data_IF_356805832569
#
_entry.id   IF_356805832569
#
_cell.length_a   1.000
_cell.length_b   1.000
_cell.length_c   1.000
_cell.angle_alpha   90.00
_cell.angle_beta   90.00
_cell.angle_gamma   90.00
#
_symmetry.space_group_name_H-M   'P 1'
#
loop_
_entity.id
_entity.type
_entity.pdbx_description
1 polymer ?
#
# COMPACT_ATOMS: atom_id res chain seq x y z
N UNK A 1 20.46 12.91 -9.74
CA UNK A 1 20.55 13.88 -8.62
C UNK A 1 22.18 13.24 -7.89
N UNK A 2 22.89 12.08 -7.80
CA UNK A 2 23.99 11.29 -7.48
C UNK A 2 25.10 12.12 -8.38
N UNK A 3 24.93 12.34 -9.48
CA UNK A 3 25.74 12.67 -10.81
C UNK A 3 25.81 14.57 -10.06
N UNK A 4 24.37 15.34 -10.26
CA UNK A 4 24.90 16.32 -9.89
C UNK A 4 25.94 16.92 -8.83
N UNK A 5 25.23 15.96 -7.22
CA UNK A 5 26.10 16.33 -6.48
C UNK A 5 27.61 15.78 -6.18
N UNK A 6 28.34 14.81 -7.26
CA UNK A 6 29.76 15.11 -7.41
C UNK A 6 30.36 15.47 -8.58
N UNK A 7 29.65 16.21 -8.95
CA UNK A 7 29.99 17.78 -9.58
C UNK A 7 30.04 18.67 -8.95
N UNK A 8 29.00 19.12 -7.73
CA UNK A 8 29.26 19.83 -6.82
C UNK A 8 30.37 19.95 -6.07
N UNK A 9 30.39 18.14 -5.39
CA UNK A 9 31.62 17.91 -4.90
C UNK A 9 33.27 18.55 -5.15
N UNK A 10 32.85 18.17 -6.74
CA UNK A 10 34.40 18.36 -7.12
C UNK A 10 34.34 20.17 -7.28
N UNK A 11 33.71 21.01 -7.33
CA UNK A 11 33.69 22.00 -6.96
C UNK A 11 34.04 22.66 -5.44
N UNK A 12 34.29 21.68 -4.52
CA UNK A 12 33.83 22.60 -3.28
C UNK A 12 32.75 23.10 -2.91
N UNK A 13 31.80 22.56 -3.13
CA UNK A 13 30.47 23.42 -2.55
C UNK A 13 29.85 22.21 -1.74
N UNK A 14 29.70 20.92 -2.27
CA UNK A 14 29.60 20.23 -1.25
C UNK A 14 30.63 18.93 -0.15
N UNK A 15 30.66 19.06 1.03
CA UNK A 15 31.62 18.53 1.53
C UNK A 15 31.27 17.51 2.34
N UNK A 16 30.32 16.98 2.58
CA UNK A 16 29.77 16.02 3.96
C UNK A 16 29.61 16.56 5.03
N UNK A 17 30.08 17.72 5.76
CA UNK A 17 29.82 18.22 6.49
C UNK A 17 28.61 18.13 7.34
N UNK A 18 27.31 18.37 6.95
CA UNK A 18 26.21 19.19 8.18
C UNK A 18 25.20 18.73 6.84
N UNK A 19 24.21 17.36 6.95
CA UNK A 19 23.13 17.43 6.14
C UNK A 19 22.21 17.68 7.25
N UNK A 20 21.28 18.75 6.94
CA UNK A 20 19.94 19.47 7.22
C UNK A 20 18.79 18.15 6.61
N UNK A 21 17.83 17.44 7.21
CA UNK A 21 17.22 16.89 7.23
C UNK A 21 15.62 17.72 7.40
N UNK A 22 14.75 17.86 6.32
CA UNK A 22 13.06 18.39 6.60
C UNK A 22 12.45 17.61 5.48
N UNK A 23 11.22 17.21 5.93
CA UNK A 23 10.14 16.53 5.22
C UNK A 23 8.92 17.37 4.67
N UNK A 24 8.33 17.30 3.55
CA UNK A 24 6.95 17.39 3.59
C UNK A 24 6.21 16.54 2.94
N UNK A 25 4.84 16.61 3.05
CA UNK A 25 3.38 15.80 2.73
C UNK A 25 3.17 16.48 1.64
N UNK A 26 2.99 15.76 0.59
CA UNK A 26 2.41 16.09 -0.77
C UNK A 26 1.02 15.66 -1.29
N UNK A 27 -0.01 16.57 -1.42
CA UNK A 27 -1.45 16.04 -2.43
C UNK A 27 -1.12 15.16 -3.38
N UNK A 28 -1.56 13.39 -3.36
CA UNK A 28 -1.43 12.82 -4.68
C UNK A 28 -2.66 13.10 -5.52
N UNK A 29 -2.44 13.24 -6.62
CA UNK A 29 -3.35 13.23 -7.83
C UNK A 29 -4.60 11.76 -7.90
N UNK A 30 -5.07 11.71 -6.92
CA UNK A 30 -5.86 10.24 -6.47
C UNK A 30 -7.12 10.97 -6.14
N UNK A 31 -8.18 9.65 -5.95
CA UNK A 31 -9.39 10.22 -5.21
C UNK A 31 -9.41 10.04 -3.98
N UNK A 32 -9.92 11.29 -3.22
CA UNK A 32 -10.18 10.96 -1.74
C UNK A 32 -11.11 9.87 -1.65
N UNK A 33 -12.16 10.02 -2.31
CA UNK A 33 -13.50 8.64 -1.75
C UNK A 33 -12.65 6.95 -2.10
N UNK A 34 -11.61 7.11 -2.47
CA UNK A 34 -11.13 5.04 -3.51
C UNK A 34 -10.67 4.70 -2.56
N UNK A 35 -10.66 5.09 -1.40
CA UNK A 35 -9.79 4.40 0.11
C UNK A 35 -9.77 2.99 0.07
N UNK A 36 -9.27 2.02 0.42
CA UNK A 36 -9.20 1.01 1.00
C UNK A 36 -8.53 0.45 2.20
N UNK A 37 -9.12 0.24 3.43
CA UNK A 37 -9.20 0.04 4.85
C UNK A 37 -8.62 -1.20 5.13
N UNK A 38 -7.64 -1.85 5.66
CA UNK A 38 -6.96 -2.75 5.98
C UNK A 38 -8.52 -3.64 6.93
N UNK A 39 -8.61 -2.65 7.94
CA UNK A 39 -9.19 -3.44 8.78
C UNK A 39 -10.71 -3.39 8.12
N UNK A 40 -11.18 -3.21 6.93
CA UNK A 40 -12.19 -3.27 6.97
C UNK A 40 -12.31 -4.58 6.01
N UNK A 41 -11.10 -4.43 5.31
CA UNK A 41 -10.94 -5.68 4.20
C UNK A 41 -10.77 -7.20 5.00
N UNK A 42 -10.06 -7.23 6.12
CA UNK A 42 -9.76 -8.30 6.58
C UNK A 42 -11.27 -8.72 7.47
N UNK A 43 -11.77 -7.60 8.19
CA UNK A 43 -13.40 -7.91 8.20
C UNK A 43 -14.42 -8.88 6.85
N UNK A 44 -14.41 -7.90 6.43
CA UNK A 44 -15.59 -8.97 4.83
C UNK A 44 -14.74 -9.94 4.66
N UNK A 45 -13.57 -10.67 4.09
CA UNK A 45 -12.47 -11.33 3.93
C UNK A 45 -12.92 -12.49 4.73
N UNK A 46 -12.86 -12.40 6.41
CA UNK A 46 -13.08 -13.63 7.23
C UNK A 46 -14.57 -13.50 6.66
N UNK A 47 -15.80 -13.10 7.12
CA UNK A 47 -17.24 -13.29 6.60
C UNK A 47 -16.96 -14.03 5.21
N UNK A 48 -16.13 -13.69 4.39
CA UNK A 48 -16.93 -14.65 3.38
C UNK A 48 -15.63 -15.57 3.08
N UNK A 49 -14.85 -15.97 3.88
CA UNK A 49 -14.26 -17.41 3.97
C UNK A 49 -15.18 -18.16 4.73
N UNK A 50 -15.39 -17.64 6.54
CA UNK A 50 -16.49 -18.45 6.71
C UNK A 50 -18.40 -18.81 5.90
N UNK A 51 -18.42 -17.99 4.99
CA UNK A 51 -19.64 -18.46 4.16
C UNK A 51 -19.49 -19.49 3.40
N UNK A 52 -18.01 -19.14 2.57
CA UNK A 52 -17.70 -20.35 1.52
C UNK A 52 -17.54 -21.66 2.48
N UNK A 53 -16.84 -21.91 3.74
CA UNK A 53 -16.54 -23.11 4.05
C UNK A 53 -18.11 -23.76 4.64
N UNK A 54 -19.11 -22.61 4.32
CA UNK A 54 -20.61 -23.13 4.77
C UNK A 54 -21.31 -23.98 3.25
N UNK A 55 -20.75 -22.96 2.34
CA UNK A 55 -21.36 -23.02 1.13
C UNK A 55 -21.16 -24.47 0.30
N UNK A 56 -19.78 -24.03 0.42
CA UNK A 56 -18.90 -25.21 0.11
C UNK A 56 -19.69 -27.10 -0.06
N UNK A 57 -19.52 -27.35 0.86
CA UNK A 57 -20.36 -28.51 1.49
C UNK A 57 -21.72 -28.88 1.06
N UNK A 58 -22.46 -27.52 1.14
CA UNK A 58 -23.95 -27.60 0.76
C UNK A 58 -24.11 -28.09 -0.41
N UNK A 59 -23.27 -27.35 -1.38
CA UNK A 59 -23.35 -27.39 -3.16
C UNK A 59 -22.56 -28.79 -3.42
N UNK A 60 -21.96 -29.10 -3.16
CA UNK A 60 -20.91 -30.67 -3.36
C UNK A 60 -22.27 -31.35 -3.00
N UNK A 61 -23.15 -31.46 -1.90
CA UNK A 61 -24.15 -32.70 -1.31
C UNK A 61 -25.36 -32.27 -2.40
N UNK A 62 -25.88 -31.11 -2.55
CA UNK A 62 -26.91 -31.05 -3.29
C UNK A 62 -26.49 -31.42 -4.91
N UNK A 63 -25.49 -30.86 -5.59
CA UNK A 63 -25.28 -31.55 -6.81
C UNK A 63 -24.33 -32.58 -7.01
N UNK A 64 -24.46 -33.56 -5.89
CA UNK A 64 -23.42 -35.15 -5.74
C UNK A 64 -21.92 -34.79 -6.51
N UNK A 65 -21.11 -33.76 -6.49
CA UNK A 65 -20.05 -33.12 -6.75
C UNK A 65 -19.17 -33.62 -5.70
N UNK A 66 -17.93 -34.37 -6.04
CA UNK A 66 -16.91 -34.25 -5.43
C UNK A 66 -15.88 -33.34 -5.86
N UNK A 67 -15.30 -32.41 -5.59
CA UNK A 67 -14.47 -31.29 -5.46
C UNK A 67 -13.14 -31.58 -4.96
N UNK A 68 -11.91 -31.03 -5.40
CA UNK A 68 -10.55 -30.94 -5.02
C UNK A 68 -10.70 -29.26 -4.33
N UNK A 69 -11.22 -28.62 -5.16
CA UNK A 69 -10.75 -27.29 -4.86
C UNK A 69 -12.15 -26.19 -5.05
N UNK A 70 -12.30 -25.28 -4.74
CA UNK A 70 -13.30 -24.27 -4.88
C UNK A 70 -13.58 -23.98 -6.55
N UNK A 71 -12.58 -23.94 -7.23
CA UNK A 71 -12.59 -23.59 -8.71
C UNK A 71 -13.21 -24.88 -9.57
N UNK A 72 -12.81 -25.98 -8.79
CA UNK A 72 -13.12 -27.92 -9.49
C UNK A 72 -14.84 -27.89 -9.46
N UNK A 73 -14.77 -27.34 -8.11
CA UNK A 73 -16.46 -27.58 -7.91
C UNK A 73 -17.34 -26.36 -9.24
N UNK A 74 -16.96 -25.19 -8.96
CA UNK A 74 -17.36 -24.14 -9.76
C UNK A 74 -17.55 -24.90 -11.55
N UNK A 75 -16.43 -25.33 -12.03
CA UNK A 75 -16.15 -25.97 -13.35
C UNK A 75 -16.84 -27.10 -13.67
N UNK A 76 -17.29 -28.33 -12.55
CA UNK A 76 -17.90 -29.38 -12.31
C UNK A 76 -19.78 -29.07 -12.76
N UNK A 77 -20.07 -28.16 -11.78
CA UNK A 77 -21.48 -27.43 -11.56
C UNK A 77 -21.56 -26.97 -13.03
N UNK A 78 -20.45 -25.95 -13.83
CA UNK A 78 -20.99 -25.42 -14.98
C UNK A 78 -21.35 -27.07 -16.37
N UNK A 79 -20.18 -27.92 -15.96
CA UNK A 79 -20.36 -28.90 -16.45
C UNK A 79 -21.92 -29.69 -16.49
N UNK A 80 -22.59 -29.32 -15.54
CA UNK A 80 -24.31 -29.93 -15.03
C UNK A 80 -25.13 -29.15 -15.64
N UNK A 81 -24.59 -27.82 -16.78
CA UNK A 81 -25.59 -27.23 -17.04
C UNK A 81 -26.19 -27.60 -18.62
N UNK A 82 -27.06 -27.99 -18.77
CA UNK A 82 -27.92 -28.59 -19.71
C UNK A 82 -28.37 -27.47 -20.92
N UNK A 83 -28.78 -26.39 -20.09
CA UNK A 83 -29.51 -24.97 -21.07
C UNK A 83 -28.21 -24.19 -21.04
N UNK A 84 -27.79 -23.27 -21.77
CA UNK A 84 -27.23 -22.09 -21.69
C UNK A 84 -27.80 -21.04 -20.62
N UNK A 85 -26.72 -20.42 -20.22
CA UNK A 85 -27.03 -19.30 -19.36
C UNK A 85 -27.69 -18.44 -19.77
N UNK A 86 -28.82 -17.99 -18.77
CA UNK A 86 -29.90 -16.91 -18.99
C UNK A 86 -29.57 -15.97 -18.50
N UNK A 87 -29.77 -14.73 -19.75
CA UNK A 87 -29.33 -13.07 -19.26
C UNK A 87 -30.35 -12.47 -19.31
N UNK A 88 -30.55 -11.78 -18.49
CA UNK A 88 -31.56 -10.05 -18.54
C UNK A 88 -32.60 -10.52 -17.70
N UNK A 89 -33.36 -9.53 -17.75
CA UNK A 89 -34.45 -9.26 -16.65
C UNK A 89 -36.18 -9.72 -17.20
N UNK A 90 -36.60 -10.33 -15.94
CA UNK A 90 -37.69 -11.33 -16.63
C UNK A 90 -37.49 -12.78 -16.96
N UNK A 91 -36.31 -13.40 -16.93
CA UNK A 91 -36.03 -14.77 -17.32
C UNK A 91 -35.98 -15.29 -16.21
N UNK A 92 -36.84 -16.46 -16.24
CA UNK A 92 -36.66 -17.27 -14.64
C UNK A 92 -35.16 -18.21 -15.60
N UNK A 93 -34.08 -17.67 -13.89
CA UNK A 93 -32.69 -18.59 -14.26
C UNK A 93 -33.10 -19.82 -13.09
N UNK A 94 -32.08 -20.88 -13.89
CA UNK A 94 -32.65 -22.15 -13.03
C UNK A 94 -31.78 -22.02 -11.59
N UNK A 95 -32.57 -23.27 -10.62
CA UNK A 95 -31.36 -23.06 -9.34
C UNK A 95 -29.93 -23.15 -9.42
N UNK A 96 -29.71 -24.18 -10.00
CA UNK A 96 -27.93 -24.63 -10.76
C UNK A 96 -27.59 -23.25 -11.03
N UNK A 97 -28.12 -22.83 -12.33
CA UNK A 97 -26.92 -21.02 -12.56
C UNK A 97 -26.96 -20.21 -11.42
N UNK A 98 -28.21 -19.91 -10.58
CA UNK A 98 -28.16 -18.89 -9.42
C UNK A 98 -26.53 -19.15 -8.55
N UNK A 99 -26.88 -20.66 -8.31
CA UNK A 99 -25.64 -20.93 -6.98
C UNK A 99 -24.11 -20.62 -8.17
N UNK A 100 -24.20 -20.98 -8.99
CA UNK A 100 -22.62 -21.06 -10.18
C UNK A 100 -22.69 -19.42 -10.40
N UNK A 101 -23.66 -18.54 -10.04
CA UNK A 101 -23.52 -17.64 -10.04
C UNK A 101 -23.00 -16.71 -9.01
N UNK A 102 -23.50 -17.51 -7.60
CA UNK A 102 -23.17 -17.06 -6.21
C UNK A 102 -22.01 -17.36 -6.33
N UNK A 103 -21.29 -18.57 -6.42
CA UNK A 103 -20.10 -19.12 -6.26
C UNK A 103 -19.05 -18.54 -7.07
N UNK A 104 -19.40 -18.06 -8.12
CA UNK A 104 -18.75 -16.96 -8.86
C UNK A 104 -18.13 -15.85 -8.44
N UNK A 105 -19.17 -15.33 -7.81
CA UNK A 105 -19.23 -13.56 -7.25
C UNK A 105 -18.80 -14.20 -5.76
N UNK A 106 -18.48 -15.01 -5.30
CA UNK A 106 -17.88 -15.43 -3.82
C UNK A 106 -16.46 -15.41 -4.02
N UNK A 107 -15.76 -16.16 -5.16
CA UNK A 107 -14.45 -16.36 -5.28
C UNK A 107 -13.98 -15.14 -6.19
N UNK A 108 -15.11 -14.28 -6.96
CA UNK A 108 -14.01 -13.43 -7.12
C UNK A 108 -13.51 -12.53 -6.10
N UNK A 109 -14.77 -11.80 -4.86
CA UNK A 109 -14.62 -11.41 -4.13
C UNK A 109 -13.43 -11.75 -3.05
N UNK A 110 -13.27 -12.94 -3.09
CA UNK A 110 -12.38 -13.70 -2.35
C UNK A 110 -10.76 -13.39 -3.34
N UNK A 111 -10.71 -13.04 -4.43
CA UNK A 111 -9.68 -13.04 -5.11
C UNK A 111 -9.25 -11.57 -4.77
N UNK A 112 -9.83 -10.76 -5.18
CA UNK A 112 -9.94 -9.10 -4.71
C UNK A 112 -9.79 -8.81 -3.36
N UNK A 113 -10.46 -9.62 -2.31
CA UNK A 113 -9.08 -9.25 -1.28
C UNK A 113 -8.04 -9.81 -1.06
N UNK A 114 -7.64 -10.67 -1.59
CA UNK A 114 -6.23 -11.79 -1.50
C UNK A 114 -5.67 -10.50 -2.30
N UNK A 115 -5.71 -9.95 -3.22
CA UNK A 115 -4.93 -9.08 -4.04
C UNK A 115 -4.91 -7.26 -3.19
N UNK A 116 -5.89 -7.11 -2.64
CA UNK A 116 -6.08 -5.92 -1.29
C UNK A 116 -4.75 -6.55 -0.18
N UNK A 117 -4.83 -7.44 0.30
CA UNK A 117 -4.26 -8.10 1.35
C UNK A 117 -2.41 -7.87 1.12
N UNK A 118 -2.61 -8.05 -0.36
CA UNK A 118 -0.87 -7.82 -1.17
C UNK A 118 -0.41 -6.47 -1.39
N UNK A 119 -1.56 -5.50 -1.88
CA UNK A 119 -1.31 -4.48 -1.86
C UNK A 119 -1.11 -3.49 -0.47
N UNK A 120 -1.45 -4.22 0.73
CA UNK A 120 -1.50 -2.90 2.41
C UNK A 120 0.45 -3.08 2.52
N UNK A 121 1.02 -4.09 2.41
CA UNK A 121 2.25 -4.51 3.22
C UNK A 121 1.71 -3.77 4.55
N UNK A 122 2.34 -3.10 4.91
CA UNK A 122 2.60 -2.69 6.61
C UNK A 122 1.79 -1.80 6.68
N UNK A 123 0.86 -0.99 5.74
CA UNK A 123 -0.41 0.60 5.85
C UNK A 123 -1.00 -0.54 5.85
N UNK A 124 -1.47 0.71 6.80
CA UNK A 124 -3.13 0.42 6.95
C UNK A 124 -4.50 0.82 6.15
N UNK A 125 -4.36 1.11 4.66
CA UNK A 125 -5.10 1.80 4.02
C UNK A 125 -4.10 1.94 2.65
N UNK A 126 -4.52 1.94 1.46
CA UNK A 126 -4.14 2.69 -0.14
C UNK A 126 -5.52 3.02 -0.48
N UNK A 127 -5.17 3.77 -1.46
CA UNK A 127 -6.34 4.54 -2.50
C UNK A 127 -6.02 3.39 -3.80
N UNK A 128 -7.42 3.02 -4.75
CA UNK A 128 -7.48 2.56 -5.74
C UNK A 128 -7.27 3.00 -6.86
N UNK A 129 -7.04 3.82 -6.87
CA UNK A 129 -6.37 5.17 -7.93
C UNK A 129 -4.58 5.27 -7.90
N UNK A 130 -4.29 5.23 -6.47
CA UNK A 130 -3.24 5.45 -6.95
C UNK A 130 -2.64 4.34 -5.40
N UNK A 131 -2.09 3.13 -5.50
CA UNK A 131 -2.23 2.08 -4.36
C UNK A 131 -0.53 2.38 -3.77
N UNK A 132 0.34 3.04 -4.09
CA UNK A 132 1.19 3.44 -3.32
C UNK A 132 0.97 4.78 -2.71
N UNK A 133 0.08 5.27 -2.89
CA UNK A 133 -0.11 6.68 -1.45
C UNK A 133 -0.78 6.25 -0.36
N UNK A 134 -0.56 6.92 0.30
CA UNK A 134 -1.33 6.27 2.08
C UNK A 134 -2.15 7.57 2.65
N UNK A 135 -3.35 7.82 3.27
CA UNK A 135 -3.68 8.53 3.50
C UNK A 135 -3.34 9.21 4.68
N UNK A 136 -3.19 10.21 5.06
CA UNK A 136 -2.13 11.27 5.86
C UNK A 136 -2.39 12.53 5.70
N UNK A 137 -2.74 13.42 7.25
CA UNK A 137 -3.05 14.25 7.04
C UNK A 137 -1.55 15.39 6.59
N UNK A 138 -2.73 16.17 6.03
CA UNK A 138 -1.30 17.01 5.39
C UNK A 138 -0.98 18.24 6.43
N UNK A 139 0.60 18.38 6.41
CA UNK A 139 1.24 19.75 6.82
C UNK A 139 0.09 21.37 7.08
N UNK A 140 0.15 21.62 5.72
CA UNK A 140 -0.69 22.39 5.06
C UNK A 140 -2.39 22.19 4.62
N UNK A 141 -3.49 22.15 6.32
CA UNK A 141 -4.71 22.13 5.94
C UNK A 141 -4.92 23.32 5.97
N UNK A 142 -5.14 23.88 4.84
CA UNK A 142 -5.95 25.17 4.55
C UNK A 142 -7.31 25.37 5.32
N UNK A 143 -8.13 24.35 4.94
CA UNK A 143 -9.61 23.74 5.24
C UNK A 143 -9.81 23.59 7.00
N UNK A 144 -8.59 23.40 7.56
CA UNK A 144 -8.44 23.08 8.95
C UNK A 144 -9.42 21.88 9.63
N UNK A 145 -9.93 20.95 9.13
CA UNK A 145 -10.83 19.92 8.79
C UNK A 145 -10.19 18.79 9.38
N UNK A 146 -8.99 18.88 9.37
CA UNK A 146 -8.43 17.52 10.23
C UNK A 146 -8.55 16.22 8.70
N UNK A 147 -8.57 16.51 7.67
CA UNK A 147 -9.31 15.39 6.53
C UNK A 147 -8.01 14.94 6.40
N UNK A 148 -8.07 13.76 5.98
CA UNK A 148 -7.36 12.76 5.44
C UNK A 148 -7.64 12.21 4.07
N UNK A 149 -5.90 13.27 3.16
CA UNK A 149 -5.92 12.72 2.41
C UNK A 149 -4.30 11.89 1.51
N UNK A 150 -4.89 11.06 0.76
CA UNK A 150 -4.05 10.72 -0.10
C UNK A 150 -2.76 11.01 -0.58
N UNK A 151 -1.25 10.95 -0.14
CA UNK A 151 0.12 11.62 -0.29
C UNK A 151 0.89 10.83 0.04
N UNK A 152 1.94 11.71 -0.25
CA UNK A 152 3.58 10.75 -0.20
C UNK A 152 3.82 11.92 0.91
N UNK A 153 4.99 11.06 1.59
CA UNK A 153 5.62 12.20 2.15
C UNK A 153 6.83 12.06 1.53
N UNK A 154 7.66 12.93 1.54
CA UNK A 154 8.72 13.79 0.72
C UNK A 154 9.62 13.84 2.02
N UNK A 155 10.83 13.43 2.01
CA UNK A 155 12.13 13.87 2.83
C UNK A 155 13.53 14.34 1.72
N UNK A 156 13.82 15.55 2.45
CA UNK A 156 14.50 16.03 1.44
C UNK A 156 15.96 16.26 2.57
N UNK A 157 17.01 15.63 2.19
CA UNK A 157 18.48 16.03 2.43
C UNK A 157 19.10 17.39 1.57
N UNK A 158 19.64 18.34 2.40
CA UNK A 158 20.12 19.34 2.27
C UNK A 158 21.81 19.82 2.87
N UNK A 159 22.51 20.02 2.03
CA UNK A 159 23.66 20.93 2.17
C UNK A 159 23.87 22.31 1.77
N UNK A 160 24.28 23.38 2.56
CA UNK A 160 24.46 24.60 2.24
C UNK A 160 22.98 25.03 1.57
N UNK A 161 23.21 25.46 0.22
CA UNK A 161 21.95 25.79 -0.55
C UNK A 161 21.19 24.55 -1.74
N UNK A 162 21.75 23.55 -1.62
CA UNK A 162 21.55 22.28 -2.59
C UNK A 162 21.04 21.01 -1.76
N UNK A 163 19.81 20.63 -2.47
CA UNK A 163 19.38 19.21 -2.18
C UNK A 163 20.48 18.27 -2.80
N UNK A 164 20.39 17.36 -2.00
CA UNK A 164 21.30 16.27 -2.29
C UNK A 164 21.40 14.91 -2.19
N UNK A 165 19.70 15.00 -1.40
CA UNK A 165 19.24 13.61 -1.10
C UNK A 165 18.17 14.12 -1.05
N UNK A 166 17.27 12.68 -1.96
CA UNK A 166 15.60 13.07 -1.88
C UNK A 166 15.02 11.89 -1.45
N UNK A 167 13.82 11.35 -1.14
CA UNK A 167 12.94 9.73 -0.44
C UNK A 167 11.91 10.48 -0.55
N UNK A 168 11.05 9.39 -1.62
CA UNK A 168 9.60 9.46 -1.46
C UNK A 168 8.97 8.42 -0.88
N UNK A 169 8.39 8.28 0.27
CA UNK A 169 7.70 7.42 0.82
C UNK A 169 6.14 7.54 0.86
N UNK A 170 5.64 6.25 1.53
CA UNK A 170 4.29 6.01 1.73
C UNK A 170 3.74 6.63 3.32
N UNK A 171 5.31 6.67 4.01
CA UNK A 171 5.25 6.49 5.77
C UNK A 171 4.34 7.65 6.09
N UNK A 172 3.76 7.66 6.82
CA UNK A 172 2.96 9.04 7.91
C UNK A 172 3.72 9.84 8.40
N UNK A 173 4.55 9.43 9.13
CA UNK A 173 5.44 9.81 10.43
C UNK A 173 6.78 10.03 9.77
N UNK A 174 7.28 11.03 10.05
CA UNK A 174 8.74 11.35 9.85
C UNK A 174 10.23 10.16 10.07
N UNK A 175 9.59 10.16 11.67
CA UNK A 175 10.25 9.32 12.35
C UNK A 175 11.08 7.89 11.60
N UNK A 176 10.09 7.62 10.76
CA UNK A 176 10.64 6.23 9.85
C UNK A 176 10.95 6.21 8.66
N UNK A 177 11.06 7.84 8.04
CA UNK A 177 10.99 8.26 6.44
C UNK A 177 12.88 8.95 7.10
N UNK A 178 13.90 8.78 8.23
CA UNK A 178 14.75 9.32 8.22
C UNK A 178 15.56 8.30 8.09
N UNK A 179 15.91 6.71 8.48
CA UNK A 179 17.16 6.01 8.18
C UNK A 179 16.84 5.77 7.17
N UNK A 180 15.77 5.48 6.05
CA UNK A 180 15.92 4.94 4.72
C UNK A 180 16.30 5.93 3.65
N UNK A 181 16.49 7.50 4.19
CA UNK A 181 16.75 8.59 3.72
C UNK A 181 17.73 8.63 3.68
N UNK A 182 18.88 8.39 5.00
CA UNK A 182 20.45 8.23 4.92
C UNK A 182 21.14 7.48 4.04
N UNK A 183 20.57 5.93 4.37
CA UNK A 183 20.94 4.97 4.15
C UNK A 183 20.93 5.11 2.39
N UNK A 184 19.70 5.25 2.02
CA UNK A 184 19.61 5.72 0.16
C UNK A 184 20.74 6.83 -0.38
N UNK A 185 21.11 7.47 0.42
CA UNK A 185 21.89 8.29 0.21
C UNK A 185 23.41 8.11 0.54
N UNK A 186 23.75 7.30 1.43
CA UNK A 186 25.01 6.66 1.07
C UNK A 186 25.56 5.65 0.66
N UNK A 187 24.41 4.82 0.05
CA UNK A 187 24.43 3.80 -1.41
C UNK A 187 25.19 4.60 -2.54
N UNK A 188 23.62 6.03 -2.37
CA UNK A 188 24.34 6.58 -4.00
C UNK A 188 25.45 7.24 -4.03
N UNK A 189 25.80 8.13 -3.04
CA UNK A 189 27.26 8.98 -2.71
C UNK A 189 28.13 7.83 -2.29
N UNK A 190 28.25 7.41 -2.14
CA UNK A 190 29.61 6.22 -1.30
C UNK A 190 29.83 6.80 0.03
N UNK A 191 29.79 7.82 0.53
CA UNK A 191 30.18 8.35 1.27
C UNK A 191 28.58 8.84 2.35
N UNK A 192 28.99 9.38 3.25
CA UNK A 192 28.27 9.47 4.63
C UNK A 192 28.31 10.78 5.41
N UNK A 193 27.48 11.85 5.80
CA UNK A 193 27.30 12.65 6.55
C UNK A 193 28.34 12.63 7.99
N UNK A 194 29.29 13.83 8.10
CA UNK A 194 29.35 14.14 9.78
C UNK A 194 28.45 14.05 10.46
N UNK A 195 27.56 14.77 10.47
CA UNK A 195 26.37 15.45 11.26
C UNK A 195 25.46 15.45 10.74
N UNK A 196 24.17 15.45 11.12
CA UNK A 196 22.68 15.64 10.85
C UNK A 196 21.68 16.24 11.79
N UNK A 197 21.36 17.05 11.20
CA UNK A 197 20.05 18.13 11.76
C UNK A 197 18.60 17.88 11.00
N UNK A 198 17.92 17.04 12.40
CA UNK A 198 16.19 17.34 11.47
C UNK A 198 15.62 18.03 12.41
N UNK A 199 14.50 18.26 12.68
CA UNK A 199 13.32 18.92 13.49
C UNK A 199 12.77 17.68 14.54
N UNK A 200 12.30 18.25 15.59
CA UNK A 200 11.84 16.98 16.45
C UNK A 200 10.53 16.04 16.04
N UNK A 201 10.10 15.77 14.87
CA UNK A 201 8.92 15.03 14.49
C UNK A 201 10.22 13.98 13.77
N UNK A 202 11.62 13.96 13.70
CA UNK A 202 12.11 12.93 13.23
C UNK A 202 13.03 12.09 14.67
N UNK A 203 12.50 12.32 15.94
CA UNK A 203 12.85 11.87 17.45
C UNK A 203 12.16 10.56 18.12
N UNK A 204 13.08 9.66 18.13
CA UNK A 204 12.86 8.38 18.17
C UNK A 204 14.13 7.38 18.57
N UNK A 205 13.87 6.98 19.43
CA UNK A 205 15.02 5.59 20.12
C UNK A 205 16.01 5.46 19.23
N UNK A 206 14.97 4.65 17.69
CA UNK A 206 15.66 3.97 16.90
C UNK A 206 16.58 4.72 16.04
N UNK A 207 16.46 6.05 15.40
CA UNK A 207 16.77 6.63 14.84
C UNK A 207 18.36 7.46 15.86
N UNK A 208 18.11 7.80 16.99
CA UNK A 208 19.35 8.01 18.15
C UNK A 208 20.25 6.56 18.02
N UNK A 209 19.84 5.61 18.33
CA UNK A 209 20.53 4.27 18.28
C UNK A 209 21.35 4.19 16.72
N UNK A 210 20.52 4.38 15.42
CA UNK A 210 21.26 4.16 14.42
C UNK A 210 22.54 5.47 13.80
N UNK A 211 21.94 6.24 14.82
CA UNK A 211 23.13 7.52 14.80
C UNK A 211 24.26 7.32 15.42
N UNK A 212 23.91 6.93 16.35
CA UNK A 212 25.18 6.46 17.76
C UNK A 212 25.87 5.59 16.65
N UNK A 213 25.29 4.36 16.69
CA UNK A 213 26.37 3.21 15.36
C UNK A 213 26.83 3.73 14.22
N UNK A 214 26.42 4.79 13.30
CA UNK A 214 27.03 4.94 12.45
C UNK A 214 28.04 5.76 12.60
N UNK A 215 27.80 6.77 14.04
CA UNK A 215 28.90 7.92 14.36
C UNK A 215 28.41 9.24 13.22
N UNK A 216 27.21 9.37 13.46
CA UNK A 216 27.16 10.95 12.63
C UNK A 216 26.24 11.40 13.76
#
# INVERSE_FOLDING_TARGET
>A
LAQLVQKLTALDEIRFEHLFVDGTKIEANANKYSFVWKKSVTKYETRLLAKLERKIPQLCEQYGIMAATEEDLLLQMEGKMVTSFVHGRGKRKSQLQRDIEELQGLLQRKEKYSGYQGTFGDRNSFSKADPDVTFMHMKEDHMRNSQLKPGYNIQFGVEGEYIVGVDVSSERNDQNALIPLLEQMEEQLGTKYQDVTADVGYESEENSSYLEEKKV
#
